data_IF_477138687390
#
_entry.id   IF_477138687390
#
_cell.length_a   1.000
_cell.length_b   1.000
_cell.length_c   1.000
_cell.angle_alpha   90.00
_cell.angle_beta   90.00
_cell.angle_gamma   90.00
#
_symmetry.space_group_name_H-M   'P 1'
#
loop_
_entity.id
_entity.type
_entity.pdbx_description
1 polymer ?
#
# COMPACT_ATOMS: atom_id res chain seq x y z
N UNK A 1 56.48 -52.14 -63.47
CA UNK A 1 56.97 -52.21 -62.52
C UNK A 1 56.69 -50.67 -61.47
N UNK A 2 55.11 -51.15 -60.54
CA UNK A 2 54.96 -50.16 -59.88
C UNK A 2 54.32 -48.43 -60.14
N UNK A 3 53.22 -48.23 -60.45
CA UNK A 3 53.07 -47.03 -60.23
C UNK A 3 52.79 -46.73 -58.63
N UNK A 4 53.48 -45.78 -58.04
CA UNK A 4 52.33 -45.54 -56.22
C UNK A 4 51.22 -44.62 -56.56
N UNK A 5 50.78 -44.92 -56.02
CA UNK A 5 49.86 -43.78 -55.76
C UNK A 5 49.79 -43.31 -54.26
N UNK A 6 50.15 -41.55 -54.38
CA UNK A 6 49.25 -40.20 -53.91
C UNK A 6 48.57 -40.67 -52.10
N UNK A 7 49.42 -40.17 -51.35
CA UNK A 7 48.48 -39.84 -50.16
C UNK A 7 49.27 -38.27 -49.27
N UNK A 8 48.73 -37.50 -50.16
CA UNK A 8 48.32 -35.94 -49.39
C UNK A 8 47.12 -36.14 -48.44
N UNK A 9 47.14 -36.58 -47.01
CA UNK A 9 46.60 -36.89 -45.89
C UNK A 9 46.93 -34.91 -45.41
N UNK A 10 46.12 -34.35 -46.10
CA UNK A 10 45.61 -32.32 -45.59
C UNK A 10 44.74 -32.81 -44.81
N UNK A 11 44.97 -33.15 -43.32
CA UNK A 11 44.23 -33.13 -41.94
C UNK A 11 43.20 -31.64 -42.37
N UNK A 12 41.72 -32.12 -42.02
CA UNK A 12 40.86 -31.13 -42.21
C UNK A 12 40.43 -30.51 -40.38
N UNK A 13 41.27 -30.27 -39.59
CA UNK A 13 41.45 -30.23 -38.19
C UNK A 13 40.38 -28.69 -37.77
N UNK A 14 41.13 -27.60 -38.61
CA UNK A 14 41.24 -26.45 -38.44
C UNK A 14 39.59 -26.13 -38.62
N UNK A 15 39.30 -26.17 -39.54
CA UNK A 15 37.72 -25.78 -39.83
C UNK A 15 36.55 -26.24 -38.85
N UNK A 16 36.91 -27.62 -38.31
CA UNK A 16 35.97 -28.23 -37.32
C UNK A 16 36.06 -27.40 -35.82
N UNK A 17 37.02 -26.80 -35.71
CA UNK A 17 36.59 -26.13 -34.35
C UNK A 17 36.70 -24.54 -34.45
N UNK A 18 36.54 -24.16 -35.54
CA UNK A 18 36.33 -22.49 -35.87
C UNK A 18 34.88 -23.12 -35.91
N UNK A 19 34.24 -23.95 -36.33
CA UNK A 19 32.75 -24.33 -36.63
C UNK A 19 32.07 -24.76 -35.31
N UNK A 20 32.82 -25.52 -34.30
CA UNK A 20 32.56 -25.45 -32.87
C UNK A 20 32.47 -24.38 -31.84
N UNK A 21 33.76 -23.22 -32.23
CA UNK A 21 33.67 -22.15 -31.68
C UNK A 21 32.59 -21.37 -31.88
N UNK A 22 32.24 -21.17 -33.43
CA UNK A 22 31.06 -20.38 -33.58
C UNK A 22 29.52 -20.67 -32.96
N UNK A 23 29.41 -22.15 -32.68
CA UNK A 23 28.13 -22.53 -32.60
C UNK A 23 28.33 -22.14 -31.37
N UNK A 24 29.15 -22.57 -30.35
CA UNK A 24 29.04 -22.07 -28.99
C UNK A 24 28.96 -20.53 -28.33
N UNK A 25 29.53 -20.04 -29.41
CA UNK A 25 29.20 -18.09 -29.38
C UNK A 25 27.90 -18.00 -29.59
N UNK A 26 27.59 -18.68 -30.76
CA UNK A 26 25.72 -19.04 -30.83
C UNK A 26 24.99 -18.51 -29.68
N UNK A 27 24.89 -20.17 -29.48
CA UNK A 27 24.37 -20.88 -27.92
C UNK A 27 24.65 -19.96 -26.89
N UNK A 28 25.61 -19.36 -26.44
CA UNK A 28 25.71 -18.11 -25.13
C UNK A 28 25.04 -17.03 -25.58
N UNK A 29 24.80 -16.94 -26.74
CA UNK A 29 24.59 -15.63 -27.33
C UNK A 29 22.82 -15.38 -27.07
N UNK A 30 22.86 -16.54 -27.46
CA UNK A 30 21.21 -17.30 -27.89
C UNK A 30 20.64 -16.89 -25.86
N UNK A 31 21.41 -18.03 -25.25
CA UNK A 31 20.91 -18.37 -23.79
C UNK A 31 21.15 -16.89 -22.68
N UNK A 32 22.19 -16.27 -23.27
CA UNK A 32 22.28 -14.80 -22.77
C UNK A 32 21.09 -14.01 -23.00
N UNK A 33 20.28 -13.85 -24.38
CA UNK A 33 18.91 -13.41 -25.02
C UNK A 33 18.14 -13.82 -23.83
N UNK A 34 17.96 -14.89 -23.74
CA UNK A 34 16.97 -15.88 -23.39
C UNK A 34 16.65 -15.49 -21.86
N UNK A 35 17.94 -15.45 -21.10
CA UNK A 35 18.14 -15.13 -19.57
C UNK A 35 17.74 -13.59 -19.31
N UNK A 36 17.58 -13.00 -20.25
CA UNK A 36 17.45 -11.55 -20.34
C UNK A 36 15.69 -11.38 -20.40
N UNK A 37 15.32 -11.83 -21.53
CA UNK A 37 14.17 -11.84 -21.53
C UNK A 37 12.87 -12.72 -20.43
N UNK A 38 13.84 -13.79 -19.92
CA UNK A 38 12.68 -13.88 -18.83
C UNK A 38 12.82 -13.02 -17.52
N UNK A 39 14.02 -12.38 -17.28
CA UNK A 39 14.34 -11.51 -16.50
C UNK A 39 13.90 -10.78 -16.86
N UNK A 40 13.20 -10.16 -17.76
CA UNK A 40 12.40 -8.59 -18.23
C UNK A 40 10.89 -8.80 -17.40
N UNK A 41 10.81 -10.23 -18.24
CA UNK A 41 8.92 -10.55 -18.26
C UNK A 41 8.64 -11.06 -16.64
N UNK A 42 9.90 -11.23 -15.58
CA UNK A 42 9.64 -11.58 -14.17
C UNK A 42 9.51 -10.14 -13.66
N UNK A 43 10.22 -8.95 -14.19
CA UNK A 43 10.66 -7.56 -13.87
C UNK A 43 8.62 -6.88 -13.55
N UNK A 44 8.49 -7.24 -15.21
CA UNK A 44 6.92 -6.70 -15.77
C UNK A 44 5.93 -7.36 -14.53
N UNK A 45 6.12 -8.52 -14.41
CA UNK A 45 4.92 -9.34 -13.87
C UNK A 45 5.36 -8.69 -12.33
N UNK A 46 6.49 -8.44 -11.99
CA UNK A 46 6.81 -8.37 -10.52
C UNK A 46 5.74 -6.80 -10.09
N UNK A 47 6.29 -5.85 -10.85
CA UNK A 47 5.75 -4.40 -11.08
C UNK A 47 3.78 -4.19 -11.31
N UNK A 48 3.99 -5.27 -12.09
CA UNK A 48 2.39 -5.30 -12.37
C UNK A 48 1.57 -5.80 -11.10
N UNK A 49 2.53 -6.78 -10.22
CA UNK A 49 1.60 -7.72 -9.03
C UNK A 49 2.14 -6.53 -7.98
N UNK A 50 2.75 -6.16 -8.18
CA UNK A 50 3.04 -4.61 -7.21
C UNK A 50 1.72 -3.67 -7.28
N UNK A 51 2.10 -3.43 -8.67
CA UNK A 51 0.68 -1.84 -8.92
C UNK A 51 -0.48 -2.53 -8.37
N UNK A 52 -0.87 -3.95 -8.36
CA UNK A 52 -1.79 -4.54 -8.11
C UNK A 52 -2.45 -4.29 -6.49
N UNK A 53 -0.91 -5.20 -5.82
CA UNK A 53 -0.84 -4.56 -4.41
C UNK A 53 -1.38 -3.27 -3.81
N UNK A 54 -1.07 -2.24 -4.31
CA UNK A 54 -1.17 -0.83 -4.18
C UNK A 54 -2.55 -0.31 -4.38
N UNK A 55 -3.03 -1.22 -5.33
CA UNK A 55 -4.76 -0.48 -5.29
C UNK A 55 -5.40 -1.44 -4.13
N UNK A 56 -4.79 -2.42 -4.00
CA UNK A 56 -5.68 -3.38 -2.80
C UNK A 56 -5.22 -2.97 -1.34
N UNK A 57 -4.00 -1.95 -0.81
CA UNK A 57 -3.61 -1.35 0.43
C UNK A 57 -4.51 0.22 0.03
N UNK A 58 -4.53 0.74 -1.07
CA UNK A 58 -5.22 1.83 -0.63
C UNK A 58 -6.79 1.38 -0.61
N UNK A 59 -7.22 0.43 -0.93
CA UNK A 59 -8.59 0.62 -0.55
C UNK A 59 -9.03 -0.08 0.73
N UNK A 60 -7.66 -0.94 1.53
CA UNK A 60 -8.15 -1.00 2.66
C UNK A 60 -7.72 -0.14 4.22
N UNK A 61 -6.81 1.33 3.06
CA UNK A 61 -6.71 1.94 3.88
C UNK A 61 -7.75 3.10 4.19
N UNK A 62 -8.64 3.34 2.97
CA UNK A 62 -10.16 4.01 2.76
C UNK A 62 -10.89 3.06 3.68
N UNK A 63 -10.63 2.15 3.71
CA UNK A 63 -12.00 1.41 4.53
C UNK A 63 -11.38 1.56 5.97
N UNK A 64 -10.36 1.33 6.01
CA UNK A 64 -9.89 1.40 7.69
C UNK A 64 -10.22 2.97 7.70
N UNK A 65 -10.04 4.02 7.23
CA UNK A 65 -10.35 5.71 7.77
C UNK A 65 -12.33 5.66 8.06
N UNK A 66 -12.80 4.79 7.19
CA UNK A 66 -14.45 4.76 7.91
C UNK A 66 -14.72 4.38 8.17
N UNK A 67 -14.37 3.01 9.14
CA UNK A 67 -14.37 2.51 9.85
C UNK A 67 -13.82 2.98 11.57
N UNK A 68 -12.70 3.75 11.34
CA UNK A 68 -12.35 4.84 12.15
C UNK A 68 -13.70 5.91 12.42
N UNK A 69 -14.01 6.34 11.61
CA UNK A 69 -15.15 7.46 11.49
C UNK A 69 -16.27 7.48 12.18
N UNK A 70 -16.78 5.91 11.68
CA UNK A 70 -18.24 4.96 12.52
C UNK A 70 -17.42 5.07 13.81
N UNK A 71 -16.32 4.82 14.36
CA UNK A 71 -15.95 4.44 15.44
C UNK A 71 -16.26 5.34 16.44
N UNK A 72 -15.35 6.68 15.71
CA UNK A 72 -15.69 7.97 16.44
C UNK A 72 -17.05 8.45 16.77
N UNK A 73 -17.67 8.52 15.66
CA UNK A 73 -19.26 9.22 15.66
C UNK A 73 -19.70 7.85 17.27
N UNK A 74 -19.87 6.95 17.31
CA UNK A 74 -20.31 5.89 18.16
C UNK A 74 -20.03 6.49 19.44
N UNK A 75 -18.91 6.40 19.39
CA UNK A 75 -18.13 6.80 20.89
C UNK A 75 -18.29 8.13 21.34
N UNK A 76 -18.90 9.12 20.49
CA UNK A 76 -19.62 10.48 20.64
C UNK A 76 -21.34 10.13 21.06
N UNK A 77 -21.70 9.29 20.71
CA UNK A 77 -23.20 8.98 20.75
C UNK A 77 -23.32 8.05 22.44
N UNK A 78 -22.08 7.14 22.87
CA UNK A 78 -21.86 6.61 23.95
C UNK A 78 -21.70 7.64 25.21
N UNK A 79 -20.42 8.79 25.16
CA UNK A 79 -20.54 9.53 25.73
C UNK A 79 -21.64 10.73 25.47
N UNK A 80 -22.61 10.93 24.94
CA UNK A 80 -23.48 11.88 25.01
C UNK A 80 -24.92 10.92 26.23
N UNK A 81 -24.86 9.95 25.52
CA UNK A 81 -25.83 9.09 26.27
C UNK A 81 -25.35 8.71 28.18
N UNK A 82 -23.45 8.67 28.72
CA UNK A 82 -22.95 8.44 30.06
C UNK A 82 -23.60 10.03 30.40
N UNK A 83 -23.08 11.14 29.46
CA UNK A 83 -23.22 12.25 30.17
C UNK A 83 -24.90 12.58 30.76
N UNK A 84 -25.90 12.41 29.75
CA UNK A 84 -27.11 12.47 29.87
C UNK A 84 -27.50 11.43 31.60
N UNK A 85 -27.37 10.53 31.18
CA UNK A 85 -27.34 9.05 32.26
C UNK A 85 -26.25 9.90 33.59
N UNK A 86 -25.62 10.80 33.49
CA UNK A 86 -24.46 11.33 34.64
C UNK A 86 -25.39 12.72 35.03
N UNK A 87 -26.09 13.18 34.02
CA UNK A 87 -27.02 14.71 34.26
C UNK A 87 -28.59 13.89 35.46
N UNK A 88 -28.61 13.03 34.78
CA UNK A 88 -30.37 12.35 35.67
C UNK A 88 -29.83 11.83 36.96
N UNK A 89 -28.96 11.30 36.85
CA UNK A 89 -28.33 11.22 38.09
C UNK A 89 -27.89 11.75 39.56
N UNK A 90 -27.40 12.98 38.86
CA UNK A 90 -26.71 13.57 39.53
C UNK A 90 -28.08 14.24 40.37
N UNK A 91 -27.61 14.35 42.12
CA UNK A 91 -28.58 14.41 42.91
C UNK A 91 -29.12 16.39 42.87
N UNK A 92 -28.50 17.03 42.13
CA UNK A 92 -28.21 18.27 42.18
C UNK A 92 -29.09 18.38 40.99
N UNK A 93 -29.30 17.84 39.96
CA UNK A 93 -30.35 18.56 38.97
C UNK A 93 -31.63 17.73 39.47
N UNK A 94 -31.88 16.25 40.13
CA UNK A 94 -32.78 15.85 40.72
C UNK A 94 -33.54 16.92 41.27
N UNK A 95 -33.28 17.84 42.33
CA UNK A 95 -34.15 18.93 43.09
C UNK A 95 -33.93 20.22 42.42
N UNK A 96 -33.43 20.36 41.03
CA UNK A 96 -33.76 21.26 40.04
C UNK A 96 -35.31 21.55 39.65
N UNK A 97 -35.91 22.94 40.06
CA UNK A 97 -37.32 22.67 39.77
C UNK A 97 -37.06 23.51 38.17
N UNK A 98 -38.07 23.16 37.75
CA UNK A 98 -37.80 23.95 36.10
C UNK A 98 -39.04 25.14 35.97
N UNK A 99 -37.66 26.21 35.81
CA UNK A 99 -39.03 27.25 35.84
C UNK A 99 -39.36 27.60 34.06
N UNK A 100 -40.78 27.51 34.69
CA UNK A 100 -42.03 27.80 33.76
C UNK A 100 -41.52 29.44 33.03
N UNK A 101 -41.38 30.01 33.59
CA UNK A 101 -41.36 31.53 32.91
C UNK A 101 -40.04 32.36 32.92
N UNK A 102 -39.20 31.88 32.38
CA UNK A 102 -37.53 32.80 32.89
C UNK A 102 -37.90 34.51 32.37
N UNK A 103 -37.88 35.03 33.35
CA UNK A 103 -37.71 36.45 33.51
C UNK A 103 -36.22 36.61 32.83
N UNK A 104 -35.83 37.01 31.94
CA UNK A 104 -34.30 37.30 31.77
C UNK A 104 -34.89 39.38 31.92
N UNK A 105 -33.75 39.70 32.72
CA UNK A 105 -33.53 41.11 32.67
C UNK A 105 -32.42 41.36 31.58
N UNK A 106 -33.25 42.21 31.03
CA UNK A 106 -32.81 42.87 30.03
C UNK A 106 -32.29 44.40 30.62
N UNK A 107 -30.93 44.15 31.64
CA UNK A 107 -29.75 44.95 32.41
C UNK A 107 -28.51 45.24 32.31
N UNK A 108 -27.94 46.13 31.68
CA UNK A 108 -26.89 46.32 30.93
C UNK A 108 -25.84 45.34 31.81
N UNK A 109 -24.37 45.34 30.79
CA UNK A 109 -23.35 44.75 31.31
C UNK A 109 -22.28 45.75 32.55
N UNK A 110 -23.15 45.31 33.52
CA UNK A 110 -21.77 45.53 34.69
C UNK A 110 -22.41 45.09 35.94
N UNK A 111 -22.03 44.08 35.99
CA UNK A 111 -21.88 42.61 37.19
C UNK A 111 -20.51 41.84 37.37
N UNK A 112 -19.28 43.11 37.19
CA UNK A 112 -18.30 42.49 37.55
C UNK A 112 -17.08 43.90 37.45
N UNK A 113 -17.73 44.91 38.71
CA UNK A 113 -16.82 45.70 39.40
C UNK A 113 -17.50 46.45 40.41
N UNK A 114 -16.95 45.71 41.68
CA UNK A 114 -16.78 46.21 42.95
C UNK A 114 -16.34 45.53 43.60
N UNK A 115 -15.82 45.67 44.91
CA UNK A 115 -14.60 46.68 44.98
C UNK A 115 -13.34 46.07 46.10
N UNK A 116 -12.12 46.64 45.59
CA UNK A 116 -11.10 46.79 47.10
C UNK A 116 -11.41 46.27 48.43
#
# INVERSE_FOLDING_TARGET
MLGFPSSSSDIPHRSSLGRMVNQSTVLLMASIGSLILVLALLILFHENANATKGYRLRSLERERSLLLLEQEVLNMHIAESQAMETLQNDNLIQVMVSIRNPKYTEGESEVALRRK
#
